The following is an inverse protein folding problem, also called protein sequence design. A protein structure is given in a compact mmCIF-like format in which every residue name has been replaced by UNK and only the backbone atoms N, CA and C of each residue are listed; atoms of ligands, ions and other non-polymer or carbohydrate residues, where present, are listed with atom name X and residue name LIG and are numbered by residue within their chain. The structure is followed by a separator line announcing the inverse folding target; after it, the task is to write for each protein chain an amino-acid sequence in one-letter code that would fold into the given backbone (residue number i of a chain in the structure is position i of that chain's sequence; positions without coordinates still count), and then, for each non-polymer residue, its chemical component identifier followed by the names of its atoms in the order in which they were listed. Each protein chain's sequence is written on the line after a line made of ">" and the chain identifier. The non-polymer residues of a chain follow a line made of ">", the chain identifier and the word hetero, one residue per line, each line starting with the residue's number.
data_IF_679611658300
#
_entry.id   IF_679611658300
#
_cell.length_a   1.000
_cell.length_b   1.000
_cell.length_c   1.000
_cell.angle_alpha   90.00
_cell.angle_beta   90.00
_cell.angle_gamma   90.00
#
_symmetry.space_group_name_H-M   'P 1'
#
loop_
_entity.id
_entity.type
_entity.pdbx_description
1 polymer ?
#
# COMPACT_ATOMS: atom_id res chain seq x y z
N UNK A 1 8.30 4.41 2.92
CA UNK A 1 7.55 3.11 2.23
C UNK A 1 6.46 2.97 3.19
N UNK A 2 5.43 1.86 3.17
CA UNK A 2 3.97 1.96 3.96
C UNK A 2 4.83 0.18 4.78
N UNK A 3 4.96 0.06 5.94
CA UNK A 3 5.42 -1.28 6.79
C UNK A 3 4.98 -2.49 6.45
N UNK A 4 5.80 -3.84 6.38
CA UNK A 4 4.85 -4.91 6.06
C UNK A 4 4.03 -4.96 7.11
N UNK A 5 2.54 -5.91 6.52
CA UNK A 5 1.61 -6.10 7.60
C UNK A 5 2.06 -7.21 8.74
N UNK A 6 2.06 -6.79 9.72
CA UNK A 6 2.03 -7.63 11.22
C UNK A 6 1.11 -7.61 11.84
N UNK A 7 0.86 -8.79 12.53
CA UNK A 7 -0.03 -8.84 13.59
C UNK A 7 -0.54 -7.65 14.11
N UNK A 8 0.46 -7.25 14.66
CA UNK A 8 0.94 -5.69 15.68
C UNK A 8 0.47 -4.36 15.09
N UNK A 9 0.71 -4.23 13.26
CA UNK A 9 0.09 -3.26 13.39
C UNK A 9 -1.09 -3.51 12.64
N UNK A 10 -1.56 -4.55 12.18
CA UNK A 10 -3.47 -5.32 11.34
C UNK A 10 -4.39 -4.28 11.77
N UNK A 11 -4.42 -4.01 12.98
CA UNK A 11 -5.37 -3.15 14.21
C UNK A 11 -5.40 -1.71 13.44
N UNK A 12 -4.36 -1.10 13.33
CA UNK A 12 -4.14 0.27 13.15
C UNK A 12 -4.93 0.15 11.47
N UNK A 13 -4.01 -0.63 10.44
CA UNK A 13 -4.10 -0.91 8.94
C UNK A 13 -5.84 -0.52 8.91
N UNK A 14 -6.77 -1.88 9.32
CA UNK A 14 -7.61 -2.14 9.24
C UNK A 14 -8.67 -0.74 10.06
N UNK A 15 -8.59 -0.24 11.22
CA UNK A 15 -9.24 0.81 12.10
C UNK A 15 -8.75 2.24 11.84
N UNK A 16 -7.72 2.40 11.11
CA UNK A 16 -7.16 3.49 10.74
C UNK A 16 -7.37 4.32 9.59
N UNK A 17 -7.09 3.50 8.35
CA UNK A 17 -7.17 3.95 7.70
C UNK A 17 -8.08 5.39 6.99
N UNK A 18 -8.98 5.78 7.13
CA UNK A 18 -9.47 7.17 6.89
C UNK A 18 -8.48 8.15 7.53
N UNK A 19 -7.70 7.75 8.51
CA UNK A 19 -7.03 9.26 9.17
C UNK A 19 -5.41 8.93 8.71
N UNK A 20 -5.35 8.30 7.58
CA UNK A 20 -4.32 8.03 6.64
C UNK A 20 -4.10 9.03 5.36
N UNK A 21 -2.98 9.46 5.20
CA UNK A 21 -3.30 10.80 3.47
C UNK A 21 -3.64 9.26 2.61
N UNK A 22 -4.21 9.98 1.34
CA UNK A 22 -4.76 10.01 -0.12
C UNK A 22 -4.17 10.92 -0.62
N UNK A 23 -3.65 10.48 -2.25
CA UNK A 23 -3.17 11.63 -3.06
C UNK A 23 -3.94 11.60 -4.05
N UNK A 24 -5.40 12.88 -4.05
CA UNK A 24 -6.18 12.51 -5.27
C UNK A 24 -5.35 13.57 -6.62
N UNK A 25 -6.06 13.37 -7.89
CA UNK A 25 -4.52 13.85 -8.81
C UNK A 25 -4.78 15.29 -9.32
N UNK A 26 -5.60 15.98 -8.35
CA UNK A 26 -5.45 17.91 -7.60
C UNK A 26 -4.49 17.68 -6.55
N UNK A 27 -3.61 17.08 -6.44
CA UNK A 27 -2.73 17.42 -5.69
C UNK A 27 -1.22 17.45 -6.21
N UNK A 28 -0.99 17.07 -7.12
CA UNK A 28 0.05 17.39 -7.62
C UNK A 28 -0.21 18.67 -9.20
N UNK A 29 1.03 19.11 -9.09
CA UNK A 29 0.86 20.03 -10.63
C UNK A 29 0.56 19.44 -11.51
N UNK A 30 0.21 19.62 -12.67
CA UNK A 30 0.45 19.83 -14.42
C UNK A 30 1.39 18.31 -14.98
N UNK A 31 2.73 19.54 -14.43
CA UNK A 31 3.77 18.68 -14.74
C UNK A 31 4.92 18.96 -14.23
N UNK A 32 5.91 18.02 -14.18
CA UNK A 32 7.13 17.88 -13.39
C UNK A 32 6.87 17.07 -11.83
N UNK A 33 5.72 16.82 -11.67
CA UNK A 33 5.63 15.73 -10.23
C UNK A 33 5.19 14.11 -10.54
N UNK A 34 5.63 13.31 -11.98
CA UNK A 34 5.28 12.20 -12.20
C UNK A 34 5.95 11.29 -11.48
N UNK A 35 7.05 11.50 -10.67
CA UNK A 35 7.34 10.19 -9.53
C UNK A 35 7.02 10.27 -8.47
N UNK A 36 6.07 11.62 -7.54
CA UNK A 36 5.42 11.69 -6.83
C UNK A 36 3.87 11.16 -6.90
N UNK A 37 3.19 11.22 -7.98
CA UNK A 37 1.79 10.48 -8.67
C UNK A 37 2.31 8.95 -8.80
N UNK A 38 3.32 8.70 -9.32
CA UNK A 38 3.68 7.05 -9.07
C UNK A 38 3.22 6.76 -7.40
N UNK A 39 4.37 7.37 -6.67
CA UNK A 39 4.15 6.91 -5.12
C UNK A 39 2.75 6.92 -4.40
N UNK A 40 2.56 8.18 -4.73
CA UNK A 40 0.91 8.55 -4.87
C UNK A 40 -0.35 7.27 -5.31
N UNK A 41 0.15 7.00 -6.10
CA UNK A 41 -1.03 5.77 -6.71
C UNK A 41 -0.90 4.70 -6.21
N UNK A 42 -0.07 4.39 -5.88
CA UNK A 42 0.61 2.76 -4.96
C UNK A 42 0.13 2.86 -3.83
N UNK A 43 0.27 4.38 -3.07
CA UNK A 43 -0.23 4.09 -1.93
C UNK A 43 -2.19 4.41 -1.57
N UNK A 44 -2.82 4.99 -2.50
CA UNK A 44 -4.29 4.73 -2.82
C UNK A 44 -4.05 3.57 -3.22
N UNK A 45 -3.92 2.85 -4.28
CA UNK A 45 -3.68 1.30 -4.45
C UNK A 45 -3.93 0.51 -3.05
N UNK A 46 -2.69 0.78 -2.32
CA UNK A 46 -2.34 -0.15 -1.00
C UNK A 46 -3.96 -0.03 -0.24
N UNK A 47 -4.30 1.44 0.26
CA UNK A 47 -5.14 1.57 1.03
C UNK A 47 -6.59 1.30 0.69
N UNK A 48 -6.59 1.20 -0.90
CA UNK A 48 -8.06 0.20 -1.47
C UNK A 48 -8.01 -0.93 -1.36
N UNK A 49 -7.06 -1.62 -1.06
CA UNK A 49 -7.09 -3.48 -1.11
C UNK A 49 -7.08 -3.33 -0.06
N UNK A 50 -6.37 -2.90 1.09
CA UNK A 50 -6.36 -3.23 2.65
C UNK A 50 -8.00 -2.64 2.95
N UNK A 51 -8.56 -1.93 2.58
CA UNK A 51 -9.69 -1.60 2.94
C UNK A 51 -10.81 -3.07 2.45
N UNK A 52 -10.60 -3.64 1.35
CA UNK A 52 -11.03 -4.88 0.51
C UNK A 52 -10.80 -5.89 1.78
N UNK A 53 -9.00 -6.11 2.23
CA UNK A 53 -9.19 -7.09 3.04
C UNK A 53 -9.75 -7.13 4.43
N UNK A 54 -9.95 -5.71 4.60
CA UNK A 54 -10.53 -5.76 6.31
C UNK A 54 -11.65 -6.15 6.61
N UNK A 55 -12.27 -6.34 5.10
CA UNK A 55 -14.29 -6.52 5.30
C UNK A 55 -14.13 -7.89 4.91
N UNK A 56 -13.15 -9.00 4.76
CA UNK A 56 -13.19 -9.90 4.62
C UNK A 56 -14.42 -10.73 5.96
N UNK A 57 -15.31 -12.00 5.70
CA UNK A 57 -15.74 -12.26 6.95
C UNK A 57 -15.18 -13.58 6.92
N UNK A 58 -15.05 -14.42 6.90
CA UNK A 58 -14.23 -15.77 7.40
C UNK A 58 -13.91 -16.09 9.19
N UNK A 59 -13.97 -17.59 9.04
CA UNK A 59 -14.51 -18.07 10.08
C UNK A 59 -12.72 -17.76 11.49
N UNK A 60 -11.50 -17.70 10.33
CA UNK A 60 -10.14 -17.34 10.83
C UNK A 60 -9.81 -16.16 10.43
N UNK A 61 -10.94 -15.16 10.39
CA UNK A 61 -10.46 -13.62 10.10
C UNK A 61 -9.49 -13.03 10.26
N UNK A 62 -8.83 -13.01 11.83
CA UNK A 62 -7.23 -12.22 12.01
C UNK A 62 -6.07 -12.96 10.72
N UNK A 63 -6.07 -14.32 10.69
CA UNK A 63 -5.03 -15.01 9.92
C UNK A 63 -5.43 -14.63 8.56
N UNK A 64 -6.73 -14.81 7.68
CA UNK A 64 -7.37 -14.60 6.29
C UNK A 64 -7.04 -12.92 6.39
N UNK A 65 -6.99 -12.28 7.26
CA UNK A 65 -7.42 -10.50 6.98
C UNK A 65 -5.49 -10.20 6.98
N UNK A 66 -4.75 -11.08 7.75
CA UNK A 66 -2.93 -10.68 7.85
C UNK A 66 -2.76 -11.33 6.41
N UNK A 67 -3.12 -12.25 6.07
CA UNK A 67 -2.72 -12.91 4.80
C UNK A 67 -2.93 -11.95 3.60
N UNK A 68 -4.11 -11.85 3.08
CA UNK A 68 -4.78 -10.86 2.48
C UNK A 68 -4.27 -9.23 2.13
N UNK A 69 -4.00 -8.69 3.52
CA UNK A 69 -2.96 -7.35 3.28
C UNK A 69 -1.50 -7.57 3.28
N UNK A 70 -1.17 -8.84 3.36
CA UNK A 70 0.80 -8.98 3.03
C UNK A 70 0.27 -9.59 1.64
N UNK A 71 -0.36 -9.87 0.90
CA UNK A 71 -0.79 -10.19 -0.36
C UNK A 71 -0.31 -8.49 -1.05
N UNK A 72 -1.83 -7.89 -0.79
CA UNK A 72 -2.12 -6.57 -0.74
C UNK A 72 -0.64 -5.59 -1.31
N UNK A 73 0.36 -5.64 -0.11
CA UNK A 73 0.86 -5.12 0.15
C UNK A 73 1.88 -5.43 -0.88
N UNK A 74 2.33 -6.65 -1.26
CA UNK A 74 3.49 -7.38 -2.11
C UNK A 74 2.86 -6.74 -3.13
N UNK A 75 1.84 -7.13 -3.81
CA UNK A 75 1.03 -6.80 -5.23
C UNK A 75 1.14 -5.14 -5.25
N UNK A 76 0.68 -4.49 -4.66
CA UNK A 76 0.45 -2.85 -4.75
C UNK A 76 2.46 -2.39 -5.05
N UNK A 77 2.98 -2.90 -3.94
CA UNK A 77 4.73 -2.41 -4.26
C UNK A 77 5.47 -2.87 -5.56
N UNK A 78 5.06 -4.44 -5.91
CA UNK A 78 5.65 -4.72 -7.04
C UNK A 78 4.67 -3.96 -8.24
N UNK A 79 3.41 -3.74 -8.48
CA UNK A 79 3.02 -2.74 -9.59
C UNK A 79 4.07 -1.58 -9.12
N UNK A 80 3.92 -1.05 -8.28
CA UNK A 80 4.57 0.48 -8.38
C UNK A 80 5.96 0.07 -9.58
N UNK A 81 7.28 -0.75 -8.79
CA UNK A 81 7.79 -0.94 -9.73
C UNK A 81 7.40 -1.28 -10.80
N UNK A 82 6.81 -1.78 -11.23
CA UNK A 82 6.40 -2.34 -12.97
C UNK A 82 6.14 -0.36 -13.16
N UNK A 83 5.36 0.10 -13.00
CA UNK A 83 5.33 1.77 -13.21
C UNK A 83 6.68 2.46 -13.16
N UNK A 84 7.35 2.25 -12.48
CA UNK A 84 8.79 3.22 -12.43
C UNK A 84 9.57 2.83 -13.36
N UNK A 85 10.02 1.24 -13.58
CA UNK A 85 10.09 0.91 -14.68
C UNK A 85 9.97 1.37 -15.88
N UNK A 86 8.63 0.99 -16.48
CA UNK A 86 7.76 1.73 -17.51
C UNK A 86 7.93 3.00 -17.69
N UNK A 87 8.88 3.82 -16.82
CA UNK A 87 9.46 5.75 -17.76
C UNK A 87 10.60 5.47 -17.39
N UNK A 88 11.67 6.37 -18.41
CA UNK A 88 12.48 6.83 -18.51
C UNK A 88 13.11 7.68 -17.03
N UNK A 89 12.94 7.44 -16.21
CA UNK A 89 12.78 8.38 -14.98
C UNK A 89 14.04 7.78 -14.10
N UNK A 90 14.79 7.53 -12.87
CA UNK A 90 15.59 6.99 -12.03
C UNK A 90 14.52 6.07 -11.23
N UNK A 91 14.28 4.57 -11.36
CA UNK A 91 13.82 3.94 -10.52
C UNK A 91 14.07 4.15 -8.99
N UNK A 92 12.58 4.05 -8.63
CA UNK A 92 12.98 3.54 -6.83
C UNK A 92 14.28 2.67 -6.82
N UNK A 93 14.86 3.03 -5.75
CA UNK A 93 16.28 1.61 -5.50
C UNK A 93 15.91 0.59 -4.90
N UNK A 94 14.64 0.01 -3.80
CA UNK A 94 13.86 -0.82 -3.69
C UNK A 94 13.50 -1.91 -4.85
N UNK A 95 12.86 -1.05 -6.01
CA UNK A 95 12.46 -1.56 -7.06
C UNK A 95 13.89 -2.42 -7.87
N UNK A 96 15.25 -2.08 -7.82
CA UNK A 96 16.32 -2.69 -8.55
C UNK A 96 16.34 -3.96 -7.85
N UNK A 97 15.82 -4.62 -6.19
CA UNK A 97 16.09 -5.53 -5.97
C UNK A 97 15.24 -6.51 -6.32
N UNK A 98 15.65 -7.94 -5.96
CA UNK A 98 14.77 -9.05 -6.71
C UNK A 98 14.36 -9.74 -5.58
N UNK A 99 13.45 -10.73 -5.57
CA UNK A 99 12.82 -11.69 -4.55
C UNK A 99 12.54 -10.97 -3.53
N UNK A 100 12.59 -11.21 -1.92
CA UNK A 100 12.66 -10.79 -0.60
C UNK A 100 13.72 -9.46 -0.35
N UNK A 101 14.99 -9.65 -0.83
CA UNK A 101 15.53 -8.44 -0.53
C UNK A 101 14.94 -7.46 -1.24
N UNK A 102 13.71 -7.15 -2.11
CA UNK A 102 12.83 -5.80 -2.53
C UNK A 102 12.06 -5.62 -1.25
N UNK A 103 11.14 -6.67 -0.65
CA UNK A 103 10.48 -6.57 0.12
C UNK A 103 10.82 -5.94 1.36
N UNK A 104 11.90 -6.96 1.81
CA UNK A 104 13.06 -5.93 2.96
C UNK A 104 13.70 -4.67 3.03
N UNK A 105 13.53 -4.65 1.72
CA UNK A 105 14.13 -2.87 1.32
C UNK A 105 12.56 -1.63 1.41
N UNK A 106 11.58 -2.43 1.21
CA UNK A 106 10.34 -1.61 1.30
C UNK A 106 9.95 -1.20 3.24
N UNK A 107 10.44 -2.46 3.34
CA UNK A 107 10.54 -2.72 5.36
C UNK A 107 11.18 -2.07 5.53
N UNK A 108 12.59 -1.48 5.51
CA UNK A 108 13.53 -0.88 6.25
C UNK A 108 13.49 0.45 6.69
N UNK A 109 12.80 1.23 6.04
CA UNK A 109 12.80 2.67 6.48
C UNK A 109 11.42 3.05 6.37
N UNK A 110 10.64 2.80 7.87
CA UNK A 110 9.77 3.34 8.06
C UNK A 110 9.17 4.25 8.37
N UNK A 111 8.81 5.72 7.94
CA UNK A 111 7.95 7.05 8.45
C UNK A 111 6.73 6.55 9.48
N UNK A 112 6.39 5.58 9.33
CA UNK A 112 5.00 5.43 9.83
C UNK A 112 4.42 3.37 10.25
N UNK A 113 5.28 2.62 11.04
CA UNK A 113 5.61 1.38 11.10
C UNK A 113 4.36 0.84 11.51
N UNK A 114 3.54 1.66 12.43
CA UNK A 114 1.77 1.56 13.00
C UNK A 114 0.63 1.61 12.21
N UNK A 115 0.70 2.20 11.44
CA UNK A 115 -0.15 2.69 10.41
C UNK A 115 -0.77 4.00 11.43
N UNK A 116 -0.35 4.63 12.09
CA UNK A 116 -0.89 5.57 13.08
C UNK A 116 -1.76 7.04 11.96
N UNK A 117 -2.85 7.12 12.48
CA UNK A 117 -4.18 8.56 11.62
C UNK A 117 -2.89 9.33 12.02
N UNK A 118 -3.16 10.17 11.00
CA UNK A 118 -2.83 12.05 11.22
C UNK A 118 -4.18 12.38 11.95
N UNK A 119 -3.61 13.23 13.45
CA UNK A 119 -4.20 13.75 13.73
C UNK A 119 -5.46 14.78 13.21
N UNK A 120 -7.09 14.75 13.29
CA UNK A 120 -7.88 15.95 12.92
C UNK A 120 -7.68 15.67 11.15
N UNK A 121 -6.96 14.41 10.71
CA UNK A 121 -7.10 14.74 8.77
C UNK A 121 -8.13 13.37 9.45
N UNK A 122 -8.66 13.66 7.97
CA UNK A 122 -10.07 12.98 7.28
C UNK A 122 -9.47 12.36 5.46
N UNK A 123 -9.21 11.20 5.04
CA UNK A 123 -9.08 11.21 4.09
C UNK A 123 -10.01 11.16 2.96
N UNK A 124 -10.07 12.12 1.61
CA UNK A 124 -10.83 12.23 0.85
C UNK A 124 -11.53 10.79 -0.21
N UNK A 125 -12.94 10.75 -0.65
CA UNK A 125 -12.79 9.76 -1.04
C UNK A 125 -11.91 9.19 -2.32
N UNK A 126 -11.12 8.49 -2.58
CA UNK A 126 -10.35 7.58 -3.75
C UNK A 126 -11.59 6.87 -4.37
N UNK A 127 -11.56 6.65 -6.31
CA UNK A 127 -12.35 5.30 -6.55
C UNK A 127 -11.45 4.10 -5.49
N UNK A 128 -11.99 2.70 -5.58
CA UNK A 128 -11.57 1.55 -5.62
C UNK A 128 -10.83 1.55 -6.73
N UNK A 129 -9.55 1.00 -6.23
CA UNK A 129 -8.29 0.26 -7.43
C UNK A 129 -9.01 -1.43 -7.46
N UNK A 130 -8.89 -1.50 -8.97
CA UNK A 130 -9.49 -2.78 -9.30
C UNK A 130 -7.93 -3.54 -9.00
N UNK A 131 -8.44 -4.89 -9.42
CA UNK A 131 -7.42 -6.06 -10.09
C UNK A 131 -6.75 -6.89 -8.87
N UNK A 132 -6.95 -6.28 -7.80
CA UNK A 132 -6.44 -7.34 -6.58
C UNK A 132 -7.63 -8.56 -6.31
N UNK A 133 -6.68 -9.72 -6.47
CA UNK A 133 -6.92 -11.18 -6.22
C UNK A 133 -6.76 -11.51 -5.21
N UNK A 134 -7.20 -11.43 -3.65
CA UNK A 134 -6.77 -12.41 -2.78
C UNK A 134 -7.07 -13.94 -3.00
N UNK A 135 -5.50 -14.72 -2.91
CA UNK A 135 -5.73 -16.05 -2.38
C UNK A 135 -4.83 -16.34 -1.09
N UNK A 136 -5.88 -17.14 -0.94
CA UNK A 136 -6.75 -17.51 0.32
C UNK A 136 -5.26 -18.83 1.12
N UNK A 137 -4.72 -19.61 -0.31
CA UNK A 137 -3.92 -20.55 -0.20
C UNK A 137 -2.36 -19.85 0.11
N UNK A 138 -2.07 -18.61 -0.75
CA UNK A 138 -0.81 -18.43 -1.09
C UNK A 138 -0.14 -17.21 0.05
N UNK A 139 -0.10 -17.73 1.10
CA UNK A 139 -0.13 -17.61 2.62
C UNK A 139 1.52 -18.33 2.93
#
# INVERSE_FOLDING_TARGET
>A
PPARPTTLNLPAICSQGQGRPRYPESFFPRSGAGHFRRRAKAINRLESWYAHCCCLDTEDRDAAVLCCTRQAWKQALGQFCIEEFGTMTAHYECCRKQGDERWTCFDSELPNPDYLATPGYIAPTMPVEPDFAFDPIAC
#
